data_IF_789133714556
#
_entry.id   IF_789133714556
#
_cell.length_a   1.000
_cell.length_b   1.000
_cell.length_c   1.000
_cell.angle_alpha   90.00
_cell.angle_beta   90.00
_cell.angle_gamma   90.00
#
_symmetry.space_group_name_H-M   'P 1'
#
loop_
_entity.id
_entity.type
_entity.pdbx_description
1 polymer ?
#
# COMPACT_ATOMS: atom_id res chain seq x y z
N UNK A 1 23.02 -35.12 -26.26
CA UNK A 1 23.06 -33.65 -25.67
C UNK A 1 23.77 -32.73 -26.13
N UNK A 2 23.71 -31.67 -26.52
CA UNK A 2 23.69 -30.46 -26.70
C UNK A 2 23.15 -29.41 -27.44
N UNK A 3 23.07 -28.57 -26.49
CA UNK A 3 22.03 -27.57 -25.90
C UNK A 3 22.37 -26.34 -26.95
N UNK A 4 21.62 -25.56 -27.10
CA UNK A 4 22.44 -23.93 -27.80
C UNK A 4 20.50 -23.21 -28.05
N UNK A 5 20.16 -23.01 -27.11
CA UNK A 5 20.28 -21.53 -26.45
C UNK A 5 20.11 -20.11 -27.40
N UNK A 6 18.72 -19.69 -26.97
CA UNK A 6 17.95 -18.92 -28.41
C UNK A 6 18.10 -17.31 -28.25
N UNK A 7 18.99 -16.88 -28.74
CA UNK A 7 19.29 -15.49 -28.21
C UNK A 7 18.50 -14.73 -29.24
N UNK A 8 17.28 -14.52 -29.09
CA UNK A 8 16.50 -13.57 -29.60
C UNK A 8 16.86 -12.05 -29.24
N UNK A 9 17.49 -11.35 -30.12
CA UNK A 9 17.65 -9.66 -29.66
C UNK A 9 16.20 -8.97 -30.29
N UNK A 10 16.17 -8.19 -28.87
CA UNK A 10 15.23 -7.35 -29.06
C UNK A 10 15.26 -5.68 -29.25
N UNK A 11 16.06 -4.97 -29.74
CA UNK A 11 16.25 -3.41 -29.79
C UNK A 11 14.99 -3.03 -29.97
N UNK A 12 15.36 -1.75 -29.40
CA UNK A 12 14.11 -0.69 -29.10
C UNK A 12 14.53 0.57 -28.34
N UNK A 13 15.41 1.54 -28.79
CA UNK A 13 15.55 2.51 -28.22
C UNK A 13 14.40 3.40 -28.24
N UNK A 14 13.75 4.32 -27.73
CA UNK A 14 12.53 5.65 -27.55
C UNK A 14 11.55 5.60 -26.77
N UNK A 15 12.50 7.11 -26.42
CA UNK A 15 12.13 8.30 -25.58
C UNK A 15 10.68 8.68 -25.32
N UNK A 16 9.57 7.38 -24.67
CA UNK A 16 8.06 7.66 -24.52
C UNK A 16 7.85 8.55 -22.97
N UNK A 17 7.67 9.87 -22.86
CA UNK A 17 6.96 10.04 -21.86
C UNK A 17 6.05 8.71 -20.82
N UNK A 18 6.39 8.10 -20.11
CA UNK A 18 5.72 7.26 -19.93
C UNK A 18 4.91 7.75 -18.55
N UNK A 19 3.40 7.66 -18.95
CA UNK A 19 2.51 7.73 -18.40
C UNK A 19 2.50 6.39 -17.57
N UNK A 20 3.17 6.43 -15.72
CA UNK A 20 3.13 5.22 -15.21
C UNK A 20 1.73 5.20 -14.50
N UNK A 21 1.64 3.54 -14.78
CA UNK A 21 0.43 3.08 -14.36
C UNK A 21 0.71 3.22 -12.91
N UNK A 22 -0.47 3.02 -12.00
CA UNK A 22 -0.51 3.02 -10.58
C UNK A 22 0.58 2.34 -9.83
N UNK A 23 0.52 0.43 -10.89
CA UNK A 23 1.04 -0.61 -10.56
C UNK A 23 2.75 -0.20 -10.34
N UNK A 24 3.27 0.62 -11.73
CA UNK A 24 4.62 0.60 -12.26
C UNK A 24 5.09 1.84 -11.00
N UNK A 25 4.01 2.80 -10.88
CA UNK A 25 4.07 3.77 -9.53
C UNK A 25 4.44 3.08 -8.41
N UNK A 26 3.66 2.19 -7.93
CA UNK A 26 3.65 1.21 -6.50
C UNK A 26 5.58 0.57 -6.77
N UNK A 27 5.52 -0.64 -8.09
CA UNK A 27 6.35 -1.21 -8.26
C UNK A 27 7.93 -0.58 -8.23
N UNK A 28 8.18 0.99 -8.73
CA UNK A 28 9.82 1.18 -8.58
C UNK A 28 9.41 2.36 -7.30
N UNK A 29 8.40 2.80 -6.63
CA UNK A 29 8.61 3.18 -5.38
C UNK A 29 8.89 1.97 -4.21
N UNK A 30 8.22 0.41 -4.08
CA UNK A 30 8.82 -0.91 -3.64
C UNK A 30 10.60 -0.99 -3.72
N UNK A 31 10.97 -0.69 -5.66
CA UNK A 31 12.45 -1.21 -5.76
C UNK A 31 13.42 -0.06 -4.72
N UNK A 32 13.19 1.23 -5.21
CA UNK A 32 13.50 2.20 -4.41
C UNK A 32 13.56 2.54 -2.93
N UNK A 33 12.57 2.04 -2.13
CA UNK A 33 12.59 1.92 -1.07
C UNK A 33 12.98 0.47 -0.22
N UNK A 34 12.98 -0.33 -0.94
CA UNK A 34 12.24 -2.10 -0.49
C UNK A 34 11.09 -2.35 -0.23
N UNK A 35 10.34 -1.27 -0.16
CA UNK A 35 8.67 -1.11 0.29
C UNK A 35 7.87 -2.08 -0.05
N UNK A 36 7.47 -3.43 0.09
CA UNK A 36 6.63 -4.39 -0.68
C UNK A 36 5.18 -3.54 -0.68
N UNK A 37 4.92 -3.86 -2.25
CA UNK A 37 3.63 -3.29 -2.19
C UNK A 37 2.15 -4.41 -2.14
N UNK A 38 0.94 -3.79 -2.36
CA UNK A 38 -0.09 -4.71 -1.76
C UNK A 38 -1.19 -4.46 -2.67
N UNK A 39 -2.61 -5.64 -3.00
CA UNK A 39 -3.58 -5.67 -3.42
C UNK A 39 -4.70 -5.03 -2.43
N UNK A 40 -5.36 -4.58 -2.12
CA UNK A 40 -6.04 -4.40 -1.40
C UNK A 40 -7.49 -5.23 -1.64
N UNK A 41 -7.51 -4.92 -3.06
CA UNK A 41 -8.78 -5.92 -3.58
C UNK A 41 -8.88 -7.33 -3.47
N UNK A 42 -7.45 -8.32 -3.37
CA UNK A 42 -7.84 -9.53 -2.88
C UNK A 42 -7.01 -9.93 -1.28
N UNK A 43 -7.66 -8.63 -0.63
CA UNK A 43 -7.37 -8.82 0.47
C UNK A 43 -8.61 -8.66 1.79
N UNK A 44 -8.77 -9.76 2.76
CA UNK A 44 -10.07 -9.66 3.75
C UNK A 44 -9.07 -8.67 4.74
N UNK A 45 -9.55 -7.87 5.41
CA UNK A 45 -8.68 -7.09 6.55
C UNK A 45 -10.01 -7.20 7.69
N UNK A 46 -9.63 -7.37 9.15
CA UNK A 46 -10.54 -8.29 10.06
C UNK A 46 -10.95 -6.82 10.60
N UNK A 47 -12.02 -6.60 10.90
CA UNK A 47 -12.30 -5.83 11.95
C UNK A 47 -11.67 -4.48 13.03
N UNK A 48 -11.43 -6.16 13.58
CA UNK A 48 -10.34 -5.54 14.66
C UNK A 48 -9.61 -5.09 14.67
N UNK A 49 -8.92 -5.22 13.29
CA UNK A 49 -7.34 -4.66 12.39
C UNK A 49 -7.84 -2.95 11.98
N UNK A 50 -9.15 -3.01 11.40
CA UNK A 50 -10.06 -1.42 11.21
C UNK A 50 -9.84 -1.00 11.97
N UNK A 51 -10.36 -1.46 13.82
CA UNK A 51 -10.81 -0.54 14.29
C UNK A 51 -9.78 0.14 15.82
N UNK A 52 -8.41 -0.61 14.72
CA UNK A 52 -6.89 -0.06 15.48
C UNK A 52 -6.69 1.52 14.97
N UNK A 53 -6.99 1.61 14.17
CA UNK A 53 -6.92 2.96 13.76
C UNK A 53 -8.21 3.65 13.22
N UNK A 54 -8.26 5.41 13.83
CA UNK A 54 -9.71 5.80 13.51
C UNK A 54 -9.74 6.43 12.09
N UNK A 55 -10.90 6.61 11.12
CA UNK A 55 -11.32 6.76 10.07
C UNK A 55 -10.53 8.39 9.65
N UNK A 56 -10.81 8.96 9.92
CA UNK A 56 -10.18 10.29 10.21
C UNK A 56 -8.36 10.45 9.93
N UNK A 57 -8.01 9.63 10.74
CA UNK A 57 -6.41 9.63 10.42
C UNK A 57 -6.27 8.99 9.18
N UNK A 58 -6.61 7.81 8.85
CA UNK A 58 -6.77 6.52 7.98
C UNK A 58 -7.26 8.15 6.34
N UNK A 59 -8.21 9.01 6.40
CA UNK A 59 -8.41 9.40 5.41
C UNK A 59 -7.41 10.25 5.23
N UNK A 60 -7.24 11.58 6.16
CA UNK A 60 -5.67 12.70 6.13
C UNK A 60 -4.55 12.20 5.57
N UNK A 61 -4.44 10.97 5.89
CA UNK A 61 -2.73 10.61 5.60
C UNK A 61 -3.00 9.62 4.27
N UNK A 62 -4.42 9.02 3.73
CA UNK A 62 -4.48 8.21 2.73
C UNK A 62 -3.61 6.69 3.26
N UNK A 63 -4.49 6.23 3.99
CA UNK A 63 -4.15 4.84 4.60
C UNK A 63 -5.03 4.29 5.05
N UNK A 64 -4.72 3.03 5.57
CA UNK A 64 -5.49 1.81 6.27
C UNK A 64 -4.62 0.27 6.76
N UNK A 65 -4.94 0.28 8.09
CA UNK A 65 -4.71 -0.31 8.64
C UNK A 65 -4.87 -1.89 7.69
N UNK A 66 -3.89 -2.79 7.89
CA UNK A 66 -3.81 -4.35 6.96
C UNK A 66 -3.91 -5.78 7.80
N UNK A 67 -2.71 -5.43 8.47
CA UNK A 67 -2.72 -7.00 9.51
C UNK A 67 -1.94 -6.40 10.51
N UNK A 68 -1.66 -7.14 11.96
CA UNK A 68 -1.20 -7.21 13.36
C UNK A 68 -0.25 -8.35 13.26
N UNK A 69 0.81 -8.11 13.67
CA UNK A 69 1.75 -9.58 13.89
C UNK A 69 2.92 -8.83 15.23
N UNK A 70 1.79 -9.27 16.71
CA UNK A 70 2.51 -9.15 17.34
C UNK A 70 2.02 -7.36 17.75
N UNK A 71 3.31 -6.85 18.07
CA UNK A 71 3.82 -5.57 18.15
C UNK A 71 4.01 -4.51 16.86
N UNK A 72 4.07 -5.35 15.57
CA UNK A 72 3.75 -4.83 14.92
C UNK A 72 2.59 -4.46 13.78
N UNK A 73 1.91 -3.10 13.20
CA UNK A 73 0.65 -3.01 12.43
C UNK A 73 1.05 -2.72 11.17
N UNK A 74 0.75 -3.51 10.21
CA UNK A 74 1.39 -3.49 8.73
C UNK A 74 -0.44 -2.49 8.57
N UNK A 75 0.51 -1.47 7.36
CA UNK A 75 -0.45 0.00 6.93
C UNK A 75 0.09 0.09 5.65
N UNK A 76 -1.05 0.03 4.44
CA UNK A 76 -1.18 0.23 3.54
C UNK A 76 -1.87 1.86 2.99
N UNK A 77 -0.25 2.33 2.77
CA UNK A 77 -0.39 3.87 2.42
C UNK A 77 -0.22 4.05 0.84
N UNK A 78 -0.01 5.29 0.23
CA UNK A 78 -0.15 5.80 -0.77
C UNK A 78 1.24 6.39 -0.69
N UNK A 79 1.63 7.32 0.34
CA UNK A 79 2.91 7.44 0.33
C UNK A 79 3.28 6.94 1.72
N UNK A 80 4.47 6.16 1.68
CA UNK A 80 5.06 5.71 2.91
C UNK A 80 6.33 6.76 3.50
N UNK A 81 6.68 7.30 2.43
CA UNK A 81 7.53 8.71 2.96
C UNK A 81 6.75 9.71 3.58
N UNK A 82 5.85 9.78 4.01
CA UNK A 82 5.01 10.31 5.06
C UNK A 82 5.59 10.06 6.24
N UNK A 83 6.42 10.26 6.65
CA UNK A 83 6.67 10.49 8.68
C UNK A 83 6.01 10.57 9.12
N UNK A 84 4.82 12.08 8.54
CA UNK A 84 3.70 12.71 10.10
C UNK A 84 2.84 11.50 10.14
N UNK A 85 2.34 10.55 9.00
CA UNK A 85 1.57 10.27 9.16
C UNK A 85 2.36 8.71 9.98
N UNK A 86 3.11 8.35 9.83
CA UNK A 86 4.04 7.21 10.59
C UNK A 86 4.45 7.67 12.03
N UNK A 87 4.63 8.79 12.71
CA UNK A 87 4.64 8.74 13.87
C UNK A 87 3.37 9.17 14.51
N UNK A 88 2.01 10.20 13.54
CA UNK A 88 0.77 9.98 14.33
C UNK A 88 0.28 8.56 14.34
N UNK A 89 0.67 7.65 13.96
CA UNK A 89 0.20 6.45 13.73
C UNK A 89 0.75 5.48 15.08
N UNK A 90 2.26 5.64 14.90
CA UNK A 90 3.02 5.35 16.43
C UNK A 90 2.32 5.91 17.74
N UNK A 91 1.92 7.24 17.43
CA UNK A 91 1.62 7.83 18.98
C UNK A 91 0.00 7.42 19.21
N UNK A 92 -0.45 7.24 17.83
CA UNK A 92 -2.16 6.79 18.30
C UNK A 92 -2.26 4.81 18.81
N UNK A 93 -1.63 4.59 18.01
CA UNK A 93 -1.85 2.80 18.46
C UNK A 93 -0.55 1.97 19.67
N UNK A 94 0.57 2.57 19.17
CA UNK A 94 1.91 2.17 20.49
C UNK A 94 2.64 0.86 19.64
N UNK A 95 1.93 0.85 18.08
CA UNK A 95 2.50 -0.10 17.20
C UNK A 95 3.76 0.32 16.60
N UNK A 96 4.77 -0.46 15.94
CA UNK A 96 5.88 -0.46 15.20
C UNK A 96 5.26 -0.28 14.14
N UNK A 97 5.05 0.78 13.19
CA UNK A 97 4.08 1.04 11.70
C UNK A 97 5.49 0.13 10.28
N UNK A 98 4.95 -0.95 9.97
CA UNK A 98 5.39 -1.58 8.73
C UNK A 98 4.37 -1.43 7.81
N UNK A 99 5.49 -0.15 6.86
CA UNK A 99 4.49 0.25 5.81
C UNK A 99 4.22 -0.93 4.49
N UNK A 100 3.69 -0.49 3.75
CA UNK A 100 3.24 -1.26 2.63
C UNK A 100 2.44 -0.23 1.69
N UNK A 101 3.19 -0.40 0.31
CA UNK A 101 2.53 0.20 -0.27
C UNK A 101 1.44 -0.33 -1.66
N UNK A 102 0.15 1.08 -1.96
CA UNK A 102 -0.83 0.39 -2.68
C UNK A 102 -1.22 1.90 -2.87
N UNK A 103 -2.20 1.24 -3.83
CA UNK A 103 -2.59 2.81 -4.31
C UNK A 103 -3.88 3.59 -3.45
N UNK A 104 -3.53 4.71 -4.09
CA UNK A 104 -4.86 5.99 -3.48
C UNK A 104 -6.22 5.24 -3.80
N UNK A 105 -6.65 5.33 -4.45
CA UNK A 105 -7.64 4.45 -5.24
C UNK A 105 -8.25 3.28 -4.78
N UNK A 106 -6.85 2.40 -4.76
CA UNK A 106 -7.34 1.16 -3.62
C UNK A 106 -7.30 1.33 -2.51
N UNK A 107 -7.11 2.56 -1.91
CA UNK A 107 -7.26 2.65 -0.22
C UNK A 107 -8.19 3.47 0.16
N UNK A 108 -8.75 4.35 -1.05
CA UNK A 108 -10.08 4.98 -0.69
C UNK A 108 -11.05 4.58 -1.24
N UNK A 109 -11.38 3.39 -1.88
CA UNK A 109 -12.03 1.87 -1.96
C UNK A 109 -12.40 1.48 -0.44
N UNK A 110 -10.91 0.32 -0.50
CA UNK A 110 -10.89 0.22 0.96
C UNK A 110 -11.75 0.51 2.13
N UNK A 111 -11.13 1.95 2.44
CA UNK A 111 -12.01 2.74 3.69
C UNK A 111 -13.41 3.41 3.05
N UNK A 112 -13.48 3.53 2.13
CA UNK A 112 -15.37 3.03 2.10
C UNK A 112 -16.28 1.68 2.14
N UNK A 113 -15.57 0.78 2.39
CA UNK A 113 -15.44 -0.37 2.90
C UNK A 113 -15.74 -1.05 3.81
N UNK A 114 -14.67 -0.18 4.66
CA UNK A 114 -14.50 -0.60 5.59
C UNK A 114 -14.94 0.26 6.97
N UNK A 115 -15.28 1.42 6.53
CA UNK A 115 -15.43 2.42 7.66
C UNK A 115 -16.63 3.32 7.17
N UNK A 116 -17.49 2.38 6.53
CA UNK A 116 -18.74 2.56 6.29
C UNK A 116 -19.44 2.21 7.06
N UNK A 117 -19.81 3.59 8.47
CA UNK A 117 -20.37 2.98 9.55
C UNK A 117 -22.16 3.07 9.27
N UNK A 118 -22.86 1.77 9.88
CA UNK A 118 -24.34 1.72 9.51
C UNK A 118 -24.71 3.37 9.22
N UNK A 119 -25.58 3.78 8.45
CA UNK A 119 -25.87 4.97 8.34
C UNK A 119 -26.50 5.89 10.15
N UNK A 120 -25.86 6.79 10.34
CA UNK A 120 -25.86 6.95 12.15
C UNK A 120 -27.82 7.80 11.81
N UNK A 121 -28.45 7.35 12.21
CA UNK A 121 -29.75 7.66 12.45
C UNK A 121 -29.96 8.46 13.33
#
# INVERSE_FOLDING_TARGET
MSGKSNGNGSNGNGRRRQVLTDAEIAARLSMQYRIPTINLAEYEIDRTIIALVPEDLCRRHTLIPVSRAGSSLIVAMADPTDAAALEALKAHTGFVIEPVISTELAIVTALAKYYRGPPST
#
